data_IF_301309609998
#
_entry.id   IF_301309609998
#
_cell.length_a   1.000
_cell.length_b   1.000
_cell.length_c   1.000
_cell.angle_alpha   90.00
_cell.angle_beta   90.00
_cell.angle_gamma   90.00
#
_symmetry.space_group_name_H-M   'P 1'
#
loop_
_entity.id
_entity.type
_entity.pdbx_description
1 polymer ?
#
# COMPACT_ATOMS: atom_id res chain seq x y z
N UNK A 1 18.33 -8.60 -23.72
CA UNK A 1 17.98 -8.06 -23.52
C UNK A 1 17.15 -8.35 -22.48
N UNK A 2 16.79 -8.68 -22.10
CA UNK A 2 16.52 -8.49 -21.83
C UNK A 2 16.47 -8.77 -21.22
N UNK A 3 15.95 -8.54 -20.28
CA UNK A 3 15.73 -8.71 -20.11
C UNK A 3 14.91 -8.77 -19.45
N UNK A 4 14.73 -9.37 -19.03
CA UNK A 4 13.48 -9.62 -18.58
C UNK A 4 13.58 -9.51 -17.39
N UNK A 5 13.35 -8.53 -16.91
CA UNK A 5 12.89 -8.35 -15.76
C UNK A 5 11.74 -8.83 -15.28
N UNK A 6 12.32 -9.35 -13.75
CA UNK A 6 11.07 -10.12 -13.23
C UNK A 6 9.80 -9.14 -13.13
N UNK A 7 8.39 -9.37 -13.19
CA UNK A 7 7.46 -8.27 -13.16
C UNK A 7 7.13 -8.32 -11.11
N UNK A 8 7.71 -9.06 -10.93
CA UNK A 8 7.98 -9.05 -9.15
C UNK A 8 8.45 -8.46 -8.73
N UNK A 9 9.79 -7.33 -9.30
CA UNK A 9 10.17 -6.72 -8.41
C UNK A 9 10.37 -5.02 -9.02
N UNK A 10 8.68 -5.11 -9.78
CA UNK A 10 8.22 -3.71 -9.61
C UNK A 10 7.31 -3.47 -8.63
N UNK A 11 8.11 -2.51 -8.29
CA UNK A 11 7.39 -1.26 -6.88
C UNK A 11 6.82 -0.31 -7.33
N UNK A 12 5.22 -0.08 -6.55
CA UNK A 12 4.66 1.37 -6.99
C UNK A 12 3.93 1.57 -5.80
N UNK A 13 3.64 2.88 -6.09
CA UNK A 13 3.39 3.82 -4.49
C UNK A 13 1.46 2.41 -4.33
N UNK A 14 1.52 2.65 -3.11
CA UNK A 14 -0.16 1.83 -2.23
C UNK A 14 -1.27 2.46 -3.35
N UNK A 15 -1.14 3.96 -3.38
CA UNK A 15 -2.31 5.02 -4.02
C UNK A 15 -2.05 4.74 -5.65
N UNK A 16 -1.33 3.84 -5.83
CA UNK A 16 -1.30 3.76 -7.51
C UNK A 16 -2.43 2.17 -8.12
N UNK A 17 -2.41 1.75 -6.82
CA UNK A 17 -2.79 0.32 -7.51
C UNK A 17 -4.64 0.61 -7.81
N UNK A 18 -5.51 -0.18 -8.23
CA UNK A 18 -6.68 -0.22 -9.05
C UNK A 18 -7.36 -0.73 -7.70
N UNK A 19 -8.45 -0.30 -7.70
CA UNK A 19 -9.25 -1.15 -6.14
C UNK A 19 -9.68 -2.73 -6.84
N UNK A 20 -9.70 -3.33 -5.47
CA UNK A 20 -9.83 -5.01 -6.11
C UNK A 20 -8.27 -5.34 -5.91
N UNK A 21 -7.28 -4.71 -6.43
CA UNK A 21 -5.84 -5.42 -6.21
C UNK A 21 -5.64 -5.02 -5.36
N UNK A 22 -4.49 -6.02 -5.02
CA UNK A 22 -3.69 -6.56 -4.10
C UNK A 22 -2.45 -6.77 -4.15
N UNK A 23 -1.28 -6.33 -2.80
CA UNK A 23 0.06 -6.21 -3.46
C UNK A 23 0.98 -6.06 -1.64
N UNK A 24 2.22 -6.70 -1.55
CA UNK A 24 3.27 -6.81 -1.00
C UNK A 24 3.83 -5.64 -0.28
N UNK A 25 3.54 -5.19 0.55
CA UNK A 25 4.24 -3.90 1.22
C UNK A 25 5.59 -4.17 1.38
N UNK A 26 6.78 -3.49 0.54
CA UNK A 26 7.65 -3.46 0.95
C UNK A 26 8.95 -2.38 1.12
N UNK A 27 8.04 -1.06 1.52
CA UNK A 27 8.79 -0.09 1.98
C UNK A 27 7.59 0.82 2.43
N UNK A 28 7.61 1.60 3.91
CA UNK A 28 6.95 2.18 4.53
C UNK A 28 8.28 3.64 4.82
N UNK A 29 7.70 5.12 3.74
CA UNK A 29 8.65 6.12 3.80
C UNK A 29 7.75 7.59 4.37
N UNK A 30 7.04 7.25 5.21
CA UNK A 30 6.55 7.68 6.31
C UNK A 30 7.31 7.62 7.01
N UNK A 31 7.56 9.22 7.27
CA UNK A 31 8.38 9.79 8.65
C UNK A 31 7.64 8.68 9.85
N UNK A 32 8.39 8.50 10.50
CA UNK A 32 8.67 7.47 11.68
C UNK A 32 7.93 8.01 12.95
N UNK A 33 7.64 9.32 13.22
CA UNK A 33 6.97 9.88 13.93
C UNK A 33 5.44 10.09 13.66
N UNK A 34 5.07 9.67 12.60
CA UNK A 34 3.87 9.58 11.66
C UNK A 34 3.41 8.59 11.36
N UNK A 35 4.49 7.46 11.36
CA UNK A 35 3.56 6.21 11.08
C UNK A 35 3.36 5.07 12.44
N UNK A 36 2.94 5.60 13.39
CA UNK A 36 2.81 4.39 14.15
C UNK A 36 1.76 4.01 14.70
N UNK A 37 0.51 4.88 14.29
CA UNK A 37 -0.50 3.84 13.84
C UNK A 37 -0.81 3.15 12.89
N UNK A 38 -0.45 3.39 11.65
CA UNK A 38 0.11 2.61 11.20
C UNK A 38 0.95 0.98 11.17
N UNK A 39 1.50 1.40 11.90
CA UNK A 39 2.17 0.15 12.16
C UNK A 39 1.39 -0.57 13.62
N UNK A 40 1.01 -0.13 14.42
CA UNK A 40 -0.16 -0.80 15.29
C UNK A 40 -1.23 -1.23 14.71
N UNK A 41 -1.85 -1.05 13.45
CA UNK A 41 -2.33 -1.65 12.62
C UNK A 41 -2.23 -2.78 11.96
N UNK A 42 -0.84 -2.86 11.82
CA UNK A 42 -0.43 -3.94 11.28
C UNK A 42 0.20 -4.14 9.57
N UNK A 43 0.62 -2.61 9.20
CA UNK A 43 0.60 -1.93 8.07
C UNK A 43 2.96 -2.21 8.35
N UNK A 44 2.69 -3.57 7.98
CA UNK A 44 4.25 -4.00 8.18
C UNK A 44 4.90 -4.28 6.83
N UNK A 45 6.21 -3.92 6.57
CA UNK A 45 7.06 -4.55 5.70
C UNK A 45 6.39 -6.19 5.59
N UNK A 46 5.86 -6.57 4.44
CA UNK A 46 5.94 -7.98 4.00
C UNK A 46 4.29 -8.39 3.86
N UNK A 47 3.70 -7.56 4.68
CA UNK A 47 2.24 -7.71 4.91
C UNK A 47 1.43 -7.40 3.36
N UNK A 48 0.53 -8.34 3.30
CA UNK A 48 -0.03 -8.46 1.94
C UNK A 48 -1.52 -7.46 2.44
N UNK A 49 -1.68 -6.94 1.27
CA UNK A 49 -2.67 -5.80 1.83
C UNK A 49 -3.43 -5.58 0.70
N UNK A 50 -5.22 -5.47 0.00
CA UNK A 50 -5.76 -5.16 -0.86
C UNK A 50 -6.10 -3.89 -0.57
N UNK A 51 -6.25 -3.36 -2.08
CA UNK A 51 -7.00 -2.00 -2.38
C UNK A 51 -8.38 -2.40 -1.95
N UNK A 52 -9.34 -1.47 -1.47
CA UNK A 52 -10.79 -1.59 -1.29
C UNK A 52 -11.19 -0.76 -2.18
N UNK A 53 -11.18 0.36 -1.81
CA UNK A 53 -11.60 1.53 -2.91
C UNK A 53 -11.16 3.16 -2.41
N UNK A 54 -10.93 4.00 -3.38
CA UNK A 54 -10.57 5.42 -3.23
C UNK A 54 -11.93 6.23 -2.71
N UNK A 55 -12.15 7.22 -1.64
CA UNK A 55 -13.12 7.70 -1.35
C UNK A 55 -13.32 8.36 -2.56
N UNK A 56 -14.81 9.08 -2.63
CA UNK A 56 -15.17 9.67 -4.15
C UNK A 56 -14.21 11.09 -4.38
N UNK A 57 -13.34 11.78 -3.62
CA UNK A 57 -12.62 12.90 -4.10
C UNK A 57 -10.93 12.21 -3.86
N UNK A 58 -11.01 10.93 -3.64
CA UNK A 58 -9.20 10.49 -3.95
C UNK A 58 -9.00 10.60 -2.46
N UNK A 59 -9.70 10.51 -1.54
CA UNK A 59 -8.90 10.76 0.23
C UNK A 59 -10.24 10.73 1.07
N UNK A 60 -10.02 9.72 1.70
CA UNK A 60 -9.44 8.71 2.11
C UNK A 60 -9.34 7.64 1.54
N UNK A 61 -8.17 6.96 1.83
CA UNK A 61 -7.70 5.36 0.62
C UNK A 61 -7.94 4.45 1.85
N UNK A 62 -9.15 3.16 1.41
CA UNK A 62 -9.57 2.41 2.07
C UNK A 62 -8.60 0.97 1.75
N UNK A 63 -8.20 0.35 2.25
CA UNK A 63 -7.50 -0.83 2.24
C UNK A 63 -7.65 -1.98 3.40
N UNK A 64 -7.43 -3.23 3.02
CA UNK A 64 -7.89 -4.65 3.74
C UNK A 64 -6.37 -4.77 3.94
N UNK A 65 -6.48 -5.58 5.11
CA UNK A 65 -5.15 -6.52 5.63
C UNK A 65 -5.55 -6.73 7.01
N UNK A 66 -4.94 -8.61 6.79
CA UNK A 66 -5.68 -9.01 7.87
C UNK A 66 -6.78 -9.50 8.82
N UNK A 67 -7.94 -9.16 7.31
CA UNK A 67 -9.09 -9.67 7.61
C UNK A 67 -9.84 -7.56 8.17
N UNK A 68 -9.15 -6.47 8.22
CA UNK A 68 -9.89 -5.85 8.52
C UNK A 68 -9.53 -4.24 7.84
N UNK A 69 -10.06 -3.65 7.41
CA UNK A 69 -9.83 -2.27 7.00
C UNK A 69 -9.40 -1.24 7.80
N UNK A 70 -8.33 -0.38 7.24
CA UNK A 70 -7.89 0.41 7.56
C UNK A 70 -7.91 1.91 6.27
N UNK A 71 -7.92 2.73 6.58
CA UNK A 71 -7.95 4.13 6.31
C UNK A 71 -7.01 5.09 6.08
N UNK A 72 -6.22 5.27 5.09
CA UNK A 72 -4.91 6.00 4.81
C UNK A 72 -5.38 7.24 4.32
N UNK A 73 -4.46 8.19 4.67
CA UNK A 73 -4.72 9.85 4.26
C UNK A 73 -4.13 9.40 2.82
N UNK A 74 -4.29 10.01 1.32
CA UNK A 74 -4.18 9.85 0.26
C UNK A 74 -2.46 9.78 0.18
N UNK A 75 -1.94 10.92 1.11
CA UNK A 75 -0.45 11.09 1.18
C UNK A 75 0.40 10.22 2.47
N UNK A 76 -0.25 9.71 3.04
CA UNK A 76 0.07 8.39 3.71
C UNK A 76 0.41 7.49 2.40
N UNK A 77 -0.55 7.06 1.54
CA UNK A 77 -0.31 5.72 0.76
C UNK A 77 0.21 6.55 -0.67
N UNK A 78 0.53 6.97 -0.84
CA UNK A 78 1.64 7.65 -1.77
C UNK A 78 3.13 7.65 -1.31
N UNK A 79 3.26 7.50 -0.14
CA UNK A 79 4.60 7.04 0.62
C UNK A 79 4.60 5.70 0.93
N UNK A 80 3.84 4.26 1.30
CA UNK A 80 3.91 2.87 1.08
C UNK A 80 4.02 2.74 -0.48
N UNK A 81 5.09 2.06 -0.58
CA UNK A 81 5.55 1.40 -1.67
C UNK A 81 5.19 0.07 -1.59
N UNK A 82 4.55 -0.75 -2.81
CA UNK A 82 3.97 -2.23 -2.62
C UNK A 82 4.83 -2.92 -4.02
N UNK A 83 4.48 -4.29 -3.43
CA UNK A 83 4.75 -4.95 -5.17
C UNK A 83 3.38 -5.62 -5.13
N UNK A 84 2.89 -5.17 -6.59
CA UNK A 84 1.67 -5.63 -6.96
C UNK A 84 1.79 -7.15 -7.25
N UNK A 85 0.05 -8.03 -6.64
CA UNK A 85 0.41 -9.56 -6.80
C UNK A 85 -0.34 -9.93 -8.09
#
# INVERSE_FOLDING_TARGET
>A
MSSDPSPSTTVVPLASLAPGSRGVVTEIRIPAHQRGRLLEMGMLVGTTLELVRFAPLGDPVEVRLRGYNLSLRKHEADLVLVRPL
#
